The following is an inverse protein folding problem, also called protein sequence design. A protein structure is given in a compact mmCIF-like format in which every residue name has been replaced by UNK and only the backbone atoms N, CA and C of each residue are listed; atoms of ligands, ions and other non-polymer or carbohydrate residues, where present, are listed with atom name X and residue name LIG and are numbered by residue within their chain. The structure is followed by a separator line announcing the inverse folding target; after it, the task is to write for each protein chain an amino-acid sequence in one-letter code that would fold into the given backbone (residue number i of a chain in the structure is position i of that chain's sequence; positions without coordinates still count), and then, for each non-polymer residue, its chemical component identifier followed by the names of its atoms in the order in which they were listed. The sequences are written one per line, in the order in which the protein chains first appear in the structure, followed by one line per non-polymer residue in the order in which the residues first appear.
data_IF_760810405797
#
_entry.id   IF_760810405797
#
_cell.length_a   1.000
_cell.length_b   1.000
_cell.length_c   1.000
_cell.angle_alpha   90.00
_cell.angle_beta   90.00
_cell.angle_gamma   90.00
#
_symmetry.space_group_name_H-M   'P 1'
#
loop_
_entity.id
_entity.type
_entity.pdbx_description
1 polymer ?
#
# COMPACT_ATOMS: atom_id res chain seq x y z
N UNK A 1 37.41 26.11 16.42
CA UNK A 1 35.76 25.59 15.92
C UNK A 1 35.67 24.52 16.77
N UNK A 2 34.94 24.64 17.66
CA UNK A 2 34.27 23.18 18.09
C UNK A 2 33.09 22.91 17.07
N UNK A 3 33.52 21.77 16.27
CA UNK A 3 31.89 20.70 15.94
C UNK A 3 31.28 20.88 16.81
N UNK A 4 29.81 21.45 16.85
CA UNK A 4 29.00 21.10 17.73
C UNK A 4 27.58 20.15 17.29
N UNK A 5 27.73 19.16 17.34
CA UNK A 5 26.88 17.92 16.63
C UNK A 5 25.55 18.37 17.16
N UNK A 6 24.51 18.39 16.24
CA UNK A 6 23.16 18.93 16.73
C UNK A 6 21.91 17.80 16.04
N UNK A 7 22.00 16.78 17.45
CA UNK A 7 21.25 15.86 17.31
C UNK A 7 19.82 16.14 17.02
N UNK A 8 18.63 15.56 16.38
CA UNK A 8 17.23 16.09 17.44
C UNK A 8 17.37 14.39 17.94
N UNK A 9 16.21 15.23 18.87
CA UNK A 9 15.60 13.51 19.56
C UNK A 9 14.39 13.13 18.83
N UNK A 10 13.76 12.08 19.47
CA UNK A 10 12.58 11.29 18.73
C UNK A 10 11.83 12.13 18.76
N UNK A 11 10.95 13.00 19.96
CA UNK A 11 10.07 13.12 20.00
C UNK A 11 10.02 14.84 18.62
N UNK A 12 11.28 14.99 18.04
CA UNK A 12 11.03 16.15 17.30
C UNK A 12 10.56 15.34 16.01
N UNK A 13 10.30 14.09 15.79
CA UNK A 13 10.08 13.27 14.31
C UNK A 13 8.30 13.39 14.73
N UNK A 14 7.71 13.09 15.93
CA UNK A 14 6.49 13.50 16.17
C UNK A 14 5.86 14.95 15.86
N UNK A 15 6.59 15.62 16.07
CA UNK A 15 5.84 16.95 15.33
C UNK A 15 5.38 16.86 14.62
N UNK A 16 4.24 17.83 14.59
CA UNK A 16 3.67 18.17 13.21
C UNK A 16 4.35 18.98 11.97
N UNK A 17 5.94 19.54 11.92
CA UNK A 17 6.69 20.23 11.57
C UNK A 17 7.63 18.92 10.88
N UNK A 18 7.96 18.10 11.39
CA UNK A 18 8.61 17.55 11.42
C UNK A 18 8.15 15.55 10.27
N UNK A 19 7.16 15.74 10.70
CA UNK A 19 6.02 15.27 9.65
C UNK A 19 5.85 15.57 8.53
N UNK A 20 5.43 16.84 8.35
CA UNK A 20 5.01 17.41 7.31
C UNK A 20 6.82 17.76 6.28
N UNK A 21 7.69 17.54 6.72
CA UNK A 21 8.92 17.76 6.47
C UNK A 21 9.89 16.98 5.35
N UNK A 22 9.54 15.82 6.60
CA UNK A 22 10.52 14.98 6.39
C UNK A 22 9.77 13.72 6.48
N UNK A 23 8.75 13.04 6.88
CA UNK A 23 8.18 12.31 7.46
C UNK A 23 7.93 11.48 8.37
N UNK A 24 9.19 10.63 8.47
CA UNK A 24 9.39 9.85 9.08
C UNK A 24 10.94 9.82 9.76
N UNK A 25 11.23 9.31 10.73
CA UNK A 25 12.86 9.31 11.24
C UNK A 25 12.58 7.30 11.65
N UNK A 26 14.86 7.51 11.67
CA UNK A 26 14.57 6.09 12.43
C UNK A 26 13.62 5.46 13.55
N UNK A 27 13.90 6.34 14.22
CA UNK A 27 12.73 6.12 15.62
C UNK A 27 11.46 6.13 15.61
N UNK A 28 10.67 6.33 14.30
CA UNK A 28 9.24 6.51 13.64
C UNK A 28 9.41 4.84 13.49
N UNK A 29 10.17 4.11 12.49
CA UNK A 29 10.79 2.82 12.25
C UNK A 29 11.13 1.91 12.75
N UNK A 30 11.57 2.82 14.64
CA UNK A 30 11.88 1.87 15.48
C UNK A 30 13.51 1.32 14.84
N UNK A 31 14.13 1.42 14.18
CA UNK A 31 15.46 1.24 13.76
C UNK A 31 16.58 1.89 14.94
N UNK A 32 17.91 1.03 15.16
CA UNK A 32 18.60 0.86 16.27
C UNK A 32 19.24 2.76 16.13
N UNK A 33 19.65 3.22 17.25
CA UNK A 33 20.51 4.04 17.36
C UNK A 33 20.05 4.98 17.33
N UNK A 34 20.63 6.82 17.40
CA UNK A 34 20.23 7.66 17.55
C UNK A 34 19.14 8.16 15.90
N UNK A 35 18.31 9.27 16.16
CA UNK A 35 17.30 9.58 15.69
C UNK A 35 17.37 10.43 14.42
N UNK A 36 17.58 9.86 13.41
CA UNK A 36 17.80 10.12 11.87
C UNK A 36 17.08 10.36 11.08
N UNK A 37 17.23 11.34 9.91
CA UNK A 37 16.09 11.55 9.00
C UNK A 37 16.47 11.36 7.95
N UNK A 38 15.37 11.12 6.75
CA UNK A 38 15.61 10.88 5.16
C UNK A 38 16.11 12.10 4.70
N UNK A 39 16.21 12.14 3.25
CA UNK A 39 16.82 13.76 2.86
C UNK A 39 15.94 14.23 3.03
N UNK A 40 15.55 16.05 2.96
CA UNK A 40 15.20 16.64 3.31
C UNK A 40 14.02 16.89 2.08
N UNK A 41 14.67 17.03 0.81
CA UNK A 41 14.30 16.87 -0.73
C UNK A 41 14.96 15.33 -1.48
N UNK A 42 14.60 16.04 -2.73
CA UNK A 42 15.01 15.06 -3.74
C UNK A 42 16.44 15.39 -4.02
N UNK A 43 17.17 14.46 -4.65
CA UNK A 43 18.58 14.81 -4.94
C UNK A 43 19.54 15.04 -3.59
N UNK A 44 19.16 15.08 -2.71
CA UNK A 44 20.06 14.99 -1.78
C UNK A 44 20.32 14.00 -0.91
N UNK A 45 21.04 14.14 0.27
CA UNK A 45 21.11 12.77 1.44
C UNK A 45 20.40 13.30 2.62
N UNK A 46 20.20 12.18 3.21
CA UNK A 46 19.08 12.05 4.74
C UNK A 46 20.80 12.71 5.45
N UNK A 47 20.48 12.35 6.82
CA UNK A 47 21.37 12.37 7.96
C UNK A 47 22.47 11.28 7.63
N UNK A 48 23.70 12.12 7.39
CA UNK A 48 25.51 10.76 7.19
C UNK A 48 25.68 9.79 7.79
N UNK A 49 25.41 8.33 7.40
CA UNK A 49 26.34 7.22 7.92
C UNK A 49 24.56 6.64 9.04
N UNK A 50 23.78 7.43 8.56
CA UNK A 50 22.49 6.57 8.81
C UNK A 50 21.83 5.59 7.77
N UNK A 51 20.88 5.00 8.33
CA UNK A 51 20.40 3.70 7.42
C UNK A 51 19.33 4.52 6.47
N UNK A 52 18.78 5.46 6.93
CA UNK A 52 18.21 6.85 6.20
C UNK A 52 19.30 7.94 5.20
N UNK A 53 20.44 7.73 5.06
CA UNK A 53 21.11 8.45 4.12
C UNK A 53 20.18 8.73 2.38
N UNK A 54 20.28 7.68 2.18
CA UNK A 54 19.68 7.71 1.04
C UNK A 54 18.17 7.28 0.91
N UNK A 55 17.61 7.34 1.65
CA UNK A 55 15.91 7.16 1.87
C UNK A 55 15.53 9.13 1.36
N UNK A 56 14.08 8.39 0.42
CA UNK A 56 13.43 10.25 0.29
C UNK A 56 12.26 10.07 1.57
N UNK A 57 12.50 11.64 1.39
CA UNK A 57 11.26 12.21 2.71
C UNK A 57 9.79 11.83 1.96
N UNK A 58 9.04 11.71 3.32
CA UNK A 58 7.60 11.06 3.03
C UNK A 58 6.55 12.09 3.69
N UNK A 59 6.93 13.41 3.06
CA UNK A 59 6.12 14.51 3.67
C UNK A 59 4.66 14.36 3.68
N UNK A 60 4.03 14.78 5.02
CA UNK A 60 2.83 13.86 5.61
C UNK A 60 2.15 12.66 5.56
N UNK A 61 3.22 11.99 5.75
CA UNK A 61 3.21 10.32 6.06
C UNK A 61 2.79 10.22 7.47
N UNK A 62 1.94 9.77 7.67
CA UNK A 62 0.26 9.09 8.81
C UNK A 62 -0.19 10.38 9.44
N UNK A 63 -0.68 11.42 8.09
CA UNK A 63 -1.05 12.37 8.84
C UNK A 63 -2.16 12.19 8.12
N UNK A 64 -3.78 12.09 8.48
CA UNK A 64 -4.56 11.85 7.35
C UNK A 64 -5.73 13.44 7.42
N UNK A 65 -5.26 13.97 7.74
CA UNK A 65 -5.94 15.17 7.75
C UNK A 65 -5.37 16.89 7.32
N UNK A 66 -3.88 16.11 6.58
CA UNK A 66 -3.26 17.61 6.09
C UNK A 66 -2.58 17.11 4.66
N UNK A 67 -1.87 17.75 3.92
CA UNK A 67 -1.80 17.51 2.98
C UNK A 67 -0.87 18.73 2.14
N UNK A 68 0.26 18.63 1.42
CA UNK A 68 1.28 19.41 0.94
C UNK A 68 0.53 19.98 -0.19
N UNK A 69 -0.19 20.77 -0.38
CA UNK A 69 -1.36 21.49 -1.35
C UNK A 69 -0.63 22.12 -2.82
N UNK A 70 0.83 22.66 -2.69
CA UNK A 70 1.20 23.66 -3.89
C UNK A 70 2.03 22.31 -4.48
N UNK A 71 2.10 21.13 -5.28
CA UNK A 71 3.16 20.40 -5.23
C UNK A 71 2.16 19.82 -6.78
N UNK A 72 0.94 20.15 -6.50
CA UNK A 72 -0.13 19.72 -7.78
C UNK A 72 0.14 20.81 -8.68
N UNK A 73 0.35 19.99 -9.83
CA UNK A 73 0.25 21.11 -11.61
C UNK A 73 -0.22 20.60 -12.46
N UNK A 74 -1.53 20.48 -12.81
CA UNK A 74 -2.48 20.65 -13.46
C UNK A 74 -1.96 21.37 -15.03
N UNK A 75 -1.73 22.71 -15.25
CA UNK A 75 -0.96 23.64 -16.20
C UNK A 75 0.22 22.57 -16.70
N UNK A 76 -0.32 21.19 -17.75
CA UNK A 76 0.56 20.87 -18.49
C UNK A 76 0.76 21.87 -19.27
N UNK A 77 1.73 21.41 -19.83
CA UNK A 77 2.16 21.86 -20.94
C UNK A 77 1.23 21.49 -22.46
N UNK A 78 0.41 22.06 -22.93
CA UNK A 78 -0.62 21.57 -24.03
C UNK A 78 0.18 21.10 -24.85
N UNK A 79 -0.92 20.06 -25.56
CA UNK A 79 -0.33 18.97 -26.39
C UNK A 79 -0.98 19.22 -28.08
N UNK A 80 -0.37 19.34 -29.17
CA UNK A 80 -0.91 19.35 -30.52
C UNK A 80 -1.60 18.30 -30.32
N UNK A 81 -2.24 18.06 -31.70
CA UNK A 81 -2.68 16.37 -32.04
C UNK A 81 -1.97 15.16 -32.62
N UNK A 82 -0.57 15.56 -32.32
CA UNK A 82 0.72 14.74 -32.88
C UNK A 82 1.37 15.14 -31.52
N UNK A 83 1.27 14.87 -30.61
CA UNK A 83 2.00 14.91 -29.39
C UNK A 83 3.09 15.70 -28.96
N UNK A 84 3.12 16.62 -29.91
CA UNK A 84 4.48 17.40 -29.21
C UNK A 84 3.75 19.08 -28.21
N UNK A 85 4.27 19.49 -27.62
CA UNK A 85 4.20 20.70 -26.90
C UNK A 85 3.45 21.54 -27.89
N UNK A 86 2.21 22.74 -27.85
CA UNK A 86 2.00 23.46 -28.67
C UNK A 86 3.08 24.41 -28.22
N UNK A 87 3.55 24.71 -27.09
CA UNK A 87 4.59 25.70 -26.94
C UNK A 87 5.63 24.96 -26.43
N UNK A 88 6.79 25.36 -27.21
CA UNK A 88 7.94 24.65 -27.69
C UNK A 88 9.18 24.87 -26.30
N UNK A 89 8.58 26.05 -25.56
CA UNK A 89 9.73 26.28 -24.24
C UNK A 89 8.78 25.78 -23.01
N UNK A 90 7.50 25.49 -23.06
CA UNK A 90 6.93 24.19 -22.26
C UNK A 90 7.62 23.47 -21.42
N UNK A 91 8.37 23.27 -20.24
CA UNK A 91 8.37 22.23 -19.73
C UNK A 91 7.85 21.81 -18.15
N UNK A 92 7.09 20.63 -18.34
CA UNK A 92 6.57 20.01 -17.34
C UNK A 92 7.32 19.73 -16.19
N UNK A 93 7.23 19.96 -15.15
CA UNK A 93 7.57 19.84 -14.02
C UNK A 93 8.08 18.12 -13.69
N UNK A 94 8.81 17.52 -12.93
CA UNK A 94 9.21 16.23 -13.19
C UNK A 94 9.30 15.68 -11.55
N UNK A 95 8.62 14.48 -10.83
CA UNK A 95 8.87 14.47 -9.58
C UNK A 95 10.12 14.68 -8.83
N UNK A 96 11.11 14.91 -9.27
CA UNK A 96 12.41 15.05 -8.09
C UNK A 96 12.30 16.81 -8.24
N UNK A 97 11.49 17.49 -9.21
CA UNK A 97 11.52 19.25 -8.36
C UNK A 97 10.33 19.01 -6.94
N UNK A 98 9.94 18.05 -6.95
CA UNK A 98 9.23 17.74 -5.60
C UNK A 98 9.95 18.09 -4.50
N UNK A 99 9.53 18.97 -3.24
CA UNK A 99 9.86 18.67 -2.13
C UNK A 99 10.92 19.92 -1.77
N UNK A 100 11.61 20.70 -2.95
CA UNK A 100 12.73 21.51 -3.00
C UNK A 100 12.62 22.84 -2.53
N UNK A 101 10.99 23.21 -2.95
CA UNK A 101 10.90 24.94 -2.23
C UNK A 101 10.06 25.13 -1.36
N UNK A 102 9.27 25.86 -1.02
CA UNK A 102 8.17 26.25 -0.27
C UNK A 102 7.06 25.14 -0.23
N UNK A 103 6.78 24.46 0.99
CA UNK A 103 5.95 23.77 1.18
C UNK A 103 4.59 24.55 1.96
N UNK A 104 3.08 24.21 1.08
CA UNK A 104 2.17 24.89 1.33
C UNK A 104 1.42 23.45 2.46
N UNK A 105 1.27 24.00 3.63
CA UNK A 105 0.17 22.77 4.64
C UNK A 105 -1.09 22.96 4.35
N UNK A 106 -1.90 22.61 3.87
CA UNK A 106 -3.34 22.44 3.91
C UNK A 106 -4.22 21.54 4.71
N UNK A 107 -5.03 21.90 5.82
CA UNK A 107 -5.99 20.92 6.53
C UNK A 107 -7.11 20.74 5.69
N UNK A 108 -7.50 19.56 6.07
CA UNK A 108 -9.10 18.74 5.87
C UNK A 108 -9.34 18.22 6.78
N UNK A 109 -10.65 18.69 6.97
CA UNK A 109 -11.85 17.78 7.92
C UNK A 109 -12.13 16.29 7.76
N UNK A 110 -11.58 15.89 6.16
CA UNK A 110 -11.56 14.66 5.64
C UNK A 110 -12.97 14.07 4.87
N UNK A 111 -13.10 13.54 3.97
CA UNK A 111 -14.51 12.41 3.52
C UNK A 111 -13.94 11.03 4.40
N UNK A 112 -15.17 10.30 4.32
CA UNK A 112 -14.91 8.85 4.99
C UNK A 112 -15.24 8.42 3.36
N UNK A 113 -14.14 7.10 3.27
CA UNK A 113 -14.04 6.24 2.73
C UNK A 113 -14.58 5.21 3.23
N UNK A 114 -14.50 4.49 2.84
CA UNK A 114 -15.61 3.18 2.87
C UNK A 114 -15.72 2.01 2.04
N UNK A 115 -15.68 1.01 1.95
CA UNK A 115 -15.21 -0.12 1.14
C UNK A 115 -15.26 -1.36 2.20
N UNK A 116 -15.16 -2.55 1.05
CA UNK A 116 -15.52 -3.92 0.99
C UNK A 116 -13.86 -4.78 0.53
N UNK A 117 -13.47 -5.10 1.52
CA UNK A 117 -12.43 -6.50 0.44
C UNK A 117 -13.22 -7.57 0.54
N UNK A 118 -12.67 -8.29 -0.85
CA UNK A 118 -13.98 -8.89 -1.68
C UNK A 118 -12.90 -10.11 -2.95
N UNK A 119 -12.99 -11.49 -2.51
CA UNK A 119 -12.50 -12.31 -2.84
C UNK A 119 -13.56 -12.48 -4.48
N UNK A 120 -13.24 -12.10 -5.85
CA UNK A 120 -14.23 -12.34 -6.74
C UNK A 120 -15.05 -13.49 -7.05
N UNK A 121 -16.43 -13.62 -6.78
CA UNK A 121 -17.17 -15.08 -6.51
C UNK A 121 -16.86 -16.03 -5.56
N UNK A 122 -15.96 -15.37 -4.24
CA UNK A 122 -15.63 -15.97 -2.97
C UNK A 122 -16.50 -15.57 -1.82
N UNK A 123 -16.32 -14.32 -2.21
CA UNK A 123 -16.95 -13.30 -0.56
C UNK A 123 -15.69 -12.44 -0.47
N UNK A 124 -16.25 -11.91 0.70
CA UNK A 124 -15.47 -10.74 1.80
C UNK A 124 -14.41 -11.34 2.43
N UNK A 125 -13.48 -11.06 2.40
CA UNK A 125 -11.93 -10.90 3.11
C UNK A 125 -11.87 -10.50 4.49
N UNK A 126 -12.19 -11.41 5.93
CA UNK A 126 -12.48 -10.93 6.95
C UNK A 126 -10.88 -9.92 7.34
N UNK A 127 -10.88 -9.30 8.21
CA UNK A 127 -9.71 -8.92 9.17
C UNK A 127 -8.37 -8.40 8.14
N UNK A 128 -8.82 -8.50 7.01
CA UNK A 128 -7.83 -7.53 6.12
C UNK A 128 -6.93 -6.17 6.73
N UNK A 129 -5.79 -5.90 6.24
CA UNK A 129 -5.24 -4.55 6.66
C UNK A 129 -5.56 -3.67 5.64
N UNK A 130 -6.05 -2.78 5.81
CA UNK A 130 -6.01 -1.76 4.44
C UNK A 130 -5.02 -0.48 4.55
N UNK A 131 -4.23 -0.25 3.31
CA UNK A 131 -3.37 1.18 3.91
C UNK A 131 -3.71 1.90 2.58
N UNK A 132 -3.91 3.03 3.43
CA UNK A 132 -4.38 4.25 2.55
C UNK A 132 -3.13 5.25 2.37
N UNK A 133 -3.36 5.57 1.28
CA UNK A 133 -1.93 6.34 0.68
C UNK A 133 -2.28 7.56 -0.47
N UNK A 134 -1.96 8.32 0.02
CA UNK A 134 -2.28 9.82 -0.80
C UNK A 134 -1.30 10.24 -1.95
N UNK A 135 -1.72 10.07 -3.18
CA UNK A 135 -0.88 11.27 -4.07
C UNK A 135 -0.62 12.65 -4.04
N UNK A 136 0.97 12.64 -3.70
CA UNK A 136 1.20 13.71 -3.44
C UNK A 136 1.16 15.39 -4.05
N UNK A 137 1.13 14.60 -5.11
CA UNK A 137 0.71 15.76 -6.36
C UNK A 137 -0.80 15.89 -6.78
N UNK A 138 -1.44 15.40 -5.89
CA UNK A 138 -3.02 15.29 -6.27
C UNK A 138 -3.52 16.68 -5.44
N UNK A 139 -4.68 17.76 -5.95
CA UNK A 139 -5.16 18.70 -6.51
C UNK A 139 -6.41 18.13 -5.86
N UNK A 140 -7.16 19.84 -5.39
CA UNK A 140 -8.44 19.64 -5.16
C UNK A 140 -9.85 19.94 -6.20
N UNK A 141 -9.68 18.70 -6.94
CA UNK A 141 -10.48 18.69 -8.01
C UNK A 141 -11.92 18.76 -7.29
N UNK A 142 -12.89 19.02 -8.61
CA UNK A 142 -13.50 19.30 -8.35
C UNK A 142 -14.59 18.23 -9.45
N UNK A 143 -15.71 17.69 -9.17
CA UNK A 143 -16.38 16.55 -10.04
C UNK A 143 -16.87 17.19 -11.07
N UNK A 144 -16.61 16.37 -12.43
CA UNK A 144 -17.80 17.12 -13.70
C UNK A 144 -18.77 16.58 -13.10
N UNK A 145 -19.96 17.20 -14.73
CA UNK A 145 -21.25 17.14 -14.56
C UNK A 145 -21.54 15.54 -14.59
N UNK A 146 -20.78 15.04 -14.52
CA UNK A 146 -21.35 13.15 -13.85
C UNK A 146 -20.94 12.86 -12.51
N UNK A 147 -20.53 14.00 -12.05
CA UNK A 147 -20.00 13.31 -10.54
C UNK A 147 -18.42 12.53 -10.05
N UNK A 148 -17.78 12.84 -11.84
CA UNK A 148 -16.28 11.84 -11.87
C UNK A 148 -15.34 13.20 -11.21
N UNK A 149 -14.55 12.45 -10.47
CA UNK A 149 -13.55 13.50 -10.20
C UNK A 149 -12.02 12.79 -10.51
N UNK A 150 -11.34 13.34 -11.31
CA UNK A 150 -10.45 13.06 -11.82
C UNK A 150 -8.81 14.00 -11.66
N UNK A 151 -7.92 13.14 -11.44
CA UNK A 151 -6.87 14.42 -10.59
C UNK A 151 -6.19 14.92 -12.01
N UNK A 152 -6.21 16.31 -12.37
CA UNK A 152 -5.49 16.69 -13.30
C UNK A 152 -3.51 16.33 -13.63
N UNK A 153 -2.81 15.66 -12.23
CA UNK A 153 -1.73 15.31 -12.46
C UNK A 153 -1.43 14.27 -13.12
N UNK A 154 -0.37 13.69 -13.92
CA UNK A 154 -0.47 12.53 -13.96
C UNK A 154 0.84 12.32 -13.42
N UNK A 155 1.86 12.59 -12.58
CA UNK A 155 2.76 12.15 -11.62
C UNK A 155 2.35 11.39 -10.64
N UNK A 156 3.18 10.37 -10.08
CA UNK A 156 2.85 9.55 -9.23
C UNK A 156 3.84 9.33 -7.78
N UNK A 157 2.92 9.91 -7.35
CA UNK A 157 4.05 10.26 -5.58
C UNK A 157 3.39 9.23 -4.01
N UNK A 158 3.23 8.38 -3.82
CA UNK A 158 2.17 8.11 -2.91
C UNK A 158 2.94 8.03 -1.43
N UNK A 159 2.12 8.36 -0.21
CA UNK A 159 2.71 8.54 0.89
C UNK A 159 1.60 8.12 1.72
N UNK A 160 2.18 7.23 2.70
CA UNK A 160 1.01 6.15 3.63
C UNK A 160 0.26 7.44 4.84
N UNK A 161 -0.66 7.73 4.42
CA UNK A 161 -1.30 8.86 5.63
C UNK A 161 -2.59 8.03 6.37
N UNK A 162 -2.46 6.49 6.84
CA UNK A 162 -2.72 5.87 7.28
C UNK A 162 -3.15 4.42 6.95
N UNK A 163 -3.96 3.58 8.09
CA UNK A 163 -4.10 2.35 7.87
C UNK A 163 -5.41 2.17 8.96
N UNK A 164 -6.17 1.48 8.55
CA UNK A 164 -7.47 0.57 8.90
C UNK A 164 -7.56 -1.07 9.22
N UNK A 165 -8.07 -1.88 9.73
CA UNK A 165 -8.28 -3.39 9.80
C UNK A 165 -10.14 -3.25 9.06
N UNK A 166 -9.79 -4.13 8.17
CA UNK A 166 -11.54 -4.64 8.10
C UNK A 166 -12.11 -4.89 9.19
N UNK A 167 -13.34 -5.56 9.14
CA UNK A 167 -14.40 -6.03 10.18
C UNK A 167 -14.04 -7.33 9.94
N UNK A 168 -15.14 -8.54 10.48
CA UNK A 168 -15.31 -9.38 10.12
C UNK A 168 -16.39 -9.53 9.05
N UNK A 169 -16.66 -9.03 8.44
CA UNK A 169 -17.56 -9.09 7.06
C UNK A 169 -16.73 -7.83 5.98
N UNK A 170 -15.38 -8.15 6.23
CA UNK A 170 -14.42 -7.17 5.46
C UNK A 170 -14.53 -5.81 4.98
N UNK A 171 -15.41 -5.12 5.64
CA UNK A 171 -15.70 -3.91 5.79
C UNK A 171 -14.78 -2.84 6.62
N UNK A 172 -14.09 -1.95 5.86
CA UNK A 172 -13.29 -0.93 6.62
C UNK A 172 -13.98 0.37 5.91
N UNK A 173 -13.20 1.66 6.88
CA UNK A 173 -13.41 3.05 7.11
C UNK A 173 -12.30 3.63 7.59
N UNK A 174 -12.11 4.78 6.69
CA UNK A 174 -10.95 5.54 6.96
C UNK A 174 -11.18 7.14 6.10
N UNK A 175 -11.06 8.14 7.40
CA UNK A 175 -11.09 9.22 6.95
C UNK A 175 -10.07 10.38 6.49
N UNK A 176 -10.06 10.38 5.12
CA UNK A 176 -8.84 11.00 3.98
C UNK A 176 -8.88 12.16 3.59
N UNK A 177 -7.93 13.37 3.47
CA UNK A 177 -7.95 14.07 2.43
C UNK A 177 -8.67 14.53 1.26
N UNK A 178 -8.79 15.79 0.56
CA UNK A 178 -8.81 15.86 -0.46
C UNK A 178 -7.65 15.13 -1.34
N UNK A 179 -7.89 14.50 -2.78
CA UNK A 179 -7.02 14.18 -3.65
C UNK A 179 -7.07 12.80 -4.09
N UNK A 180 -6.07 11.94 -4.93
CA UNK A 180 -6.05 10.98 -5.14
C UNK A 180 -5.51 9.84 -4.16
N UNK A 181 -6.20 9.17 -3.46
CA UNK A 181 -6.01 8.09 -2.68
C UNK A 181 -5.99 6.89 -3.51
N UNK A 182 -5.01 5.92 -2.82
CA UNK A 182 -4.93 4.37 -3.16
C UNK A 182 -5.36 3.82 -1.96
N UNK A 183 -6.49 3.14 -1.91
CA UNK A 183 -6.39 1.86 -0.75
C UNK A 183 -6.11 0.63 -1.29
N UNK A 184 -4.87 -0.06 -0.81
CA UNK A 184 -4.45 -1.29 -0.72
C UNK A 184 -4.54 -2.91 0.66
N UNK A 185 -5.23 -3.42 0.20
CA UNK A 185 -5.50 -4.60 0.90
C UNK A 185 -4.62 -6.04 1.02
N UNK A 186 -4.68 -6.34 2.33
CA UNK A 186 -3.00 -6.95 2.68
C UNK A 186 -3.98 -7.75 3.36
N UNK A 187 -3.28 -9.13 3.64
CA UNK A 187 -3.15 -10.21 4.51
C UNK A 187 -2.42 -10.83 5.10
N UNK A 188 -2.06 -11.49 6.40
CA UNK A 188 -1.21 -12.12 6.74
C UNK A 188 -1.08 -11.18 8.15
N UNK A 189 0.32 -11.88 9.65
CA UNK A 189 0.43 -11.23 10.45
C UNK A 189 1.82 -10.24 9.48
N UNK A 190 2.12 -8.80 10.04
CA UNK A 190 2.98 -8.26 9.77
C UNK A 190 4.21 -8.33 10.35
N UNK A 191 5.23 -8.32 9.78
CA UNK A 191 6.91 -8.60 10.08
C UNK A 191 7.64 -7.62 9.96
N UNK A 192 7.73 -6.56 11.13
CA UNK A 192 8.23 -5.61 10.73
C UNK A 192 9.68 -5.57 11.00
N UNK A 193 10.05 -6.89 11.98
CA UNK A 193 11.53 -6.98 12.13
C UNK A 193 12.41 -7.47 10.71
N UNK A 194 11.46 -8.10 10.04
CA UNK A 194 12.13 -8.27 8.45
C UNK A 194 12.48 -6.91 7.86
N UNK A 195 11.54 -6.04 7.49
CA UNK A 195 11.37 -5.14 6.76
C UNK A 195 12.28 -4.21 7.73
N UNK A 196 12.58 -3.72 9.02
CA UNK A 196 14.05 -3.25 9.64
C UNK A 196 15.23 -3.97 9.45
N UNK A 197 15.45 -5.14 9.26
CA UNK A 197 16.62 -5.83 8.62
C UNK A 197 16.68 -5.51 7.13
N UNK A 198 15.33 -5.48 6.43
CA UNK A 198 15.86 -5.09 5.05
C UNK A 198 16.38 -3.84 4.85
N UNK A 199 15.89 -2.86 6.06
CA UNK A 199 16.32 -1.72 5.43
C UNK A 199 18.13 -1.20 6.18
N UNK A 200 17.93 -2.28 7.27
CA UNK A 200 19.61 -2.19 7.91
C UNK A 200 21.23 -3.06 6.88
N UNK A 201 20.23 -3.72 5.75
CA UNK A 201 21.21 -4.51 5.16
C UNK A 201 21.06 -4.32 3.69
N UNK A 202 20.20 -3.19 2.98
CA UNK A 202 20.01 -3.31 1.92
C UNK A 202 20.00 -1.68 1.32
N UNK A 203 20.39 -0.94 0.31
CA UNK A 203 20.15 0.11 -0.21
C UNK A 203 18.79 0.74 -0.21
N UNK A 204 17.94 1.29 0.82
CA UNK A 204 16.25 1.69 0.82
C UNK A 204 16.30 2.27 -0.71
N UNK A 205 17.28 2.78 -1.30
CA UNK A 205 16.85 3.92 -2.60
C UNK A 205 16.59 2.66 -3.75
N UNK A 206 16.78 1.24 -3.76
CA UNK A 206 16.56 0.40 -4.41
C UNK A 206 14.79 -0.37 -4.34
N UNK A 207 14.26 -0.03 -2.90
CA UNK A 207 12.78 -0.18 -2.78
C UNK A 207 11.31 0.82 -3.16
N UNK A 208 12.30 2.15 -3.89
CA UNK A 208 11.54 2.98 -4.15
C UNK A 208 9.90 3.13 -5.10
N UNK A 209 10.96 2.27 -5.99
CA UNK A 209 9.67 2.14 -7.77
C UNK A 209 8.65 1.50 -6.87
N UNK A 210 7.90 0.99 -5.62
CA UNK A 210 6.83 1.42 -5.37
C UNK A 210 5.93 2.56 -5.00
N UNK A 211 6.85 3.53 -4.64
CA UNK A 211 5.66 4.62 -3.89
C UNK A 211 5.86 5.74 -5.21
N UNK A 212 6.54 5.44 -6.88
CA UNK A 212 6.65 5.92 -7.59
C UNK A 212 5.38 5.75 -8.77
N UNK A 213 4.89 4.28 -8.30
CA UNK A 213 3.99 3.43 -9.65
C UNK A 213 2.32 3.48 -9.61
N UNK A 214 1.73 4.03 -10.29
CA UNK A 214 0.69 4.31 -10.35
C UNK A 214 -0.29 2.84 -10.03
N UNK A 215 -0.12 1.83 -10.96
CA UNK A 215 -0.74 0.48 -10.30
C UNK A 215 0.38 -0.81 -10.27
N UNK A 216 -0.13 -1.59 -9.79
CA UNK A 216 0.47 -2.70 -9.56
C UNK A 216 -0.11 -3.67 -10.00
N UNK A 217 0.49 -5.10 -10.65
CA UNK A 217 0.15 -6.41 -11.31
C UNK A 217 0.64 -7.31 -9.55
N UNK A 218 2.17 -7.03 -9.19
CA UNK A 218 2.08 -7.65 -8.33
C UNK A 218 3.44 -6.81 -7.47
N UNK A 219 2.68 -6.52 -6.36
CA UNK A 219 3.30 -5.32 -5.40
C UNK A 219 4.24 -6.08 -3.99
N UNK A 220 5.39 -5.44 -3.91
CA UNK A 220 6.77 -5.34 -3.68
C UNK A 220 6.66 -4.27 -2.73
N UNK A 221 6.03 -4.22 -1.50
CA UNK A 221 5.53 -2.84 -0.78
C UNK A 221 7.47 -2.39 -0.25
N UNK A 222 7.32 -1.15 -0.29
CA UNK A 222 8.56 -0.50 0.49
C UNK A 222 8.42 -0.57 1.76
N UNK A 223 9.79 -1.26 2.50
CA UNK A 223 9.88 -1.48 3.59
C UNK A 223 9.81 -0.09 4.85
N UNK A 224 9.80 1.21 4.24
CA UNK A 224 9.92 2.52 4.90
C UNK A 224 7.90 1.99 4.97
N UNK A 225 7.50 2.49 4.04
CA UNK A 225 5.73 2.88 4.26
C UNK A 225 5.01 1.59 4.74
N UNK A 226 5.71 0.34 4.16
CA UNK A 226 5.00 -0.89 5.12
C UNK A 226 5.27 -0.71 6.78
N UNK A 227 6.14 -0.25 7.32
CA UNK A 227 6.19 -0.36 8.01
C UNK A 227 5.37 1.07 9.23
N UNK A 228 5.39 1.98 8.50
CA UNK A 228 4.39 3.46 9.13
C UNK A 228 2.86 2.85 8.76
N UNK A 229 2.70 2.12 7.42
CA UNK A 229 1.15 1.47 7.56
C UNK A 229 0.95 0.22 8.20
N UNK A 230 1.90 -0.28 9.22
CA UNK A 230 1.95 -1.65 9.61
C UNK A 230 1.68 -2.99 8.89
N UNK A 231 1.77 -3.12 7.50
CA UNK A 231 1.51 -4.03 6.21
C UNK A 231 2.96 -4.75 6.06
N UNK A 232 4.21 -4.26 6.74
CA UNK A 232 5.28 -5.20 6.09
C UNK A 232 5.50 -6.64 6.51
N UNK A 233 6.06 -7.11 5.60
CA UNK A 233 5.51 -8.48 5.41
C UNK A 233 4.00 -9.29 5.61
N UNK A 234 3.30 -8.86 5.57
CA UNK A 234 1.99 -9.11 5.14
C UNK A 234 1.58 -9.18 3.31
N UNK A 235 1.49 -9.95 3.15
CA UNK A 235 0.86 -10.26 1.44
C UNK A 235 -0.15 -9.69 0.77
N UNK A 236 0.07 -8.68 0.08
CA UNK A 236 -1.00 -7.86 -1.29
C UNK A 236 -1.80 -8.29 -1.73
N UNK A 237 -3.08 -7.57 -1.46
CA UNK A 237 -3.94 -8.71 -2.34
C UNK A 237 -4.14 -8.14 -3.62
N UNK A 238 -4.71 -6.87 -3.24
CA UNK A 238 -4.71 -5.75 -4.67
C UNK A 238 -5.43 -4.29 -4.05
N UNK A 239 -5.77 -3.34 -5.16
CA UNK A 239 -5.59 -2.32 -4.75
C UNK A 239 -7.01 -1.06 -5.14
N UNK A 240 -7.04 -0.12 -5.08
CA UNK A 240 -8.24 0.58 -5.43
C UNK A 240 -8.11 1.88 -5.43
N UNK A 241 -8.16 2.65 -6.60
CA UNK A 241 -7.82 4.17 -6.93
C UNK A 241 -9.32 4.85 -6.75
N UNK A 242 -9.32 6.18 -5.81
CA UNK A 242 -10.85 6.84 -5.72
C UNK A 242 -9.94 7.96 -5.48
N UNK A 243 -10.54 9.10 -6.05
CA UNK A 243 -10.74 10.45 -5.92
C UNK A 243 -11.41 11.06 -5.26
N UNK A 244 -10.96 12.33 -4.32
CA UNK A 244 -11.82 12.73 -2.87
C UNK A 244 -11.59 14.64 -3.51
N UNK A 245 -12.83 14.44 -3.95
CA UNK A 245 -12.93 16.25 -3.97
C UNK A 245 -12.28 17.45 -3.15
N UNK A 246 -12.57 18.12 -3.64
CA UNK A 246 -11.93 19.83 -2.87
C UNK A 246 -13.13 19.71 -1.62
N UNK A 247 -14.50 19.45 -2.20
CA UNK A 247 -16.09 19.57 -1.46
C UNK A 247 -16.02 18.37 -0.32
N UNK A 248 -15.50 17.08 -0.70
CA UNK A 248 -15.67 16.07 0.17
C UNK A 248 -14.71 15.82 1.25
N UNK A 249 -12.69 16.45 0.85
CA UNK A 249 -12.21 16.81 1.46
C UNK A 249 -12.55 17.50 3.11
N UNK A 250 -13.28 18.50 2.32
CA UNK A 250 -13.82 19.78 3.78
C UNK A 250 -15.33 18.84 4.23
N UNK A 251 -15.81 17.93 4.12
CA UNK A 251 -17.03 17.57 4.61
C UNK A 251 -16.96 17.17 5.74
N UNK A 252 -16.28 17.08 6.43
CA UNK A 252 -16.16 16.83 8.25
C UNK A 252 -16.47 14.93 8.26
N UNK A 253 -16.03 14.28 7.48
CA UNK A 253 -16.78 12.87 7.37
C UNK A 253 -17.79 12.99 7.05
N UNK A 254 -19.13 13.68 6.60
CA UNK A 254 -20.25 13.39 6.08
C UNK A 254 -20.22 12.99 4.80
N UNK A 255 -19.32 13.06 3.67
CA UNK A 255 -19.36 13.04 2.31
C UNK A 255 -18.73 11.50 2.39
N UNK A 256 -19.22 10.45 1.90
CA UNK A 256 -19.15 9.24 2.18
C UNK A 256 -18.30 8.80 0.33
N UNK A 257 -17.09 8.23 0.28
CA UNK A 257 -16.62 7.83 -1.11
C UNK A 257 -16.16 6.28 -1.14
N UNK A 258 -16.77 5.52 -1.98
CA UNK A 258 -16.96 4.22 -2.20
C UNK A 258 -15.43 3.61 -2.70
N UNK A 259 -14.79 2.80 -2.18
CA UNK A 259 -13.46 2.44 -2.57
C UNK A 259 -13.14 0.97 -2.44
N UNK A 260 -14.37 0.18 -3.30
CA UNK A 260 -14.08 -1.56 -2.74
C UNK A 260 -12.63 -1.74 -3.66
N UNK A 261 -12.62 -3.37 -2.82
CA UNK A 261 -11.13 -3.78 -3.38
C UNK A 261 -11.20 -5.36 -3.42
N UNK A 262 -11.33 -5.23 -5.02
CA UNK A 262 -11.53 -6.31 -5.38
C UNK A 262 -10.25 -7.41 -6.06
N UNK A 263 -9.95 -8.50 -5.49
CA UNK A 263 -8.94 -9.70 -5.47
C UNK A 263 -9.41 -10.60 -6.31
N UNK A 264 -8.81 -10.60 -7.49
CA UNK A 264 -9.07 -11.71 -8.84
C UNK A 264 -8.30 -12.95 -8.31
N UNK A 265 -9.47 -14.17 -8.39
CA UNK A 265 -8.94 -15.46 -8.00
C UNK A 265 -7.22 -15.58 -8.68
N UNK A 266 -6.32 -16.20 -8.50
CA UNK A 266 -5.22 -16.93 -8.54
C UNK A 266 -5.49 -18.16 -8.75
N UNK A 267 -5.67 -18.74 -9.82
CA UNK A 267 -5.53 -20.34 -9.76
C UNK A 267 -4.43 -21.21 -9.36
N UNK A 268 -3.79 -21.01 -8.17
CA UNK A 268 -2.81 -22.39 -7.74
C UNK A 268 -3.29 -24.16 -8.34
N UNK A 269 -2.46 -24.55 -8.97
CA UNK A 269 -2.76 -26.10 -9.48
C UNK A 269 -1.78 -26.88 -9.17
N UNK A 270 -2.28 -27.60 -7.17
CA UNK A 270 -1.59 -28.51 -6.68
C UNK A 270 -1.63 -29.64 -7.19
N UNK A 271 -0.71 -30.53 -6.82
CA UNK A 271 -1.01 -32.19 -6.55
C UNK A 271 -1.11 -32.63 -5.20
N UNK A 272 -2.27 -32.99 -4.45
CA UNK A 272 -1.98 -33.63 -3.28
C UNK A 272 -1.72 -35.32 -3.09
N UNK A 273 -0.98 -35.08 -2.66
CA UNK A 273 -0.80 -36.73 -2.60
C UNK A 273 -0.09 -36.63 -0.86
N UNK A 274 -0.72 -38.16 -0.71
CA UNK A 274 -1.34 -38.48 0.65
C UNK A 274 -0.27 -40.04 1.09
N UNK A 275 0.41 -39.93 2.24
CA UNK A 275 0.58 -41.53 2.17
C UNK A 275 -0.24 -41.68 3.52
N UNK A 276 -0.69 -42.63 3.53
CA UNK A 276 -1.51 -43.28 4.73
C UNK A 276 -0.94 -44.36 5.68
N UNK A 277 -0.93 -44.54 6.39
CA UNK A 277 -0.66 -45.75 7.74
C UNK A 277 -1.59 -46.82 7.43
N UNK A 278 -0.61 -48.51 6.92
CA UNK A 278 -1.10 -49.43 6.82
C UNK A 278 -2.63 -49.88 7.05
N UNK A 279 -3.30 -49.43 8.34
CA UNK A 279 -4.44 -49.62 9.03
C UNK A 279 -5.93 -49.14 8.26
N UNK A 280 -5.55 -48.33 7.55
CA UNK A 280 -6.85 -48.31 6.46
C UNK A 280 -7.40 -49.32 5.40
N UNK A 281 -6.18 -50.05 5.11
CA UNK A 281 -6.11 -51.01 3.82
C UNK A 281 -7.51 -51.56 3.39
N UNK A 282 -7.88 -51.55 2.49
CA UNK A 282 -9.34 -51.74 2.15
C UNK A 282 -10.65 -51.22 2.13
N UNK A 283 -10.81 -50.04 2.78
CA UNK A 283 -11.69 -49.05 3.16
C UNK A 283 -11.96 -47.88 2.76
N UNK A 284 -12.39 -47.23 2.14
CA UNK A 284 -12.72 -46.28 1.74
C UNK A 284 -12.95 -45.19 2.80
N UNK A 285 -12.17 -44.04 3.18
CA UNK A 285 -12.39 -43.16 3.46
C UNK A 285 -13.63 -42.19 3.32
N UNK A 286 -14.63 -42.19 3.74
CA UNK A 286 -15.96 -41.28 3.78
C UNK A 286 -15.96 -40.46 4.66
N UNK A 287 -16.62 -39.10 4.47
CA UNK A 287 -16.31 -37.82 5.63
C UNK A 287 -15.18 -37.61 6.23
N UNK A 288 -14.48 -37.11 5.13
CA UNK A 288 -13.43 -36.68 5.63
C UNK A 288 -13.29 -35.17 5.69
N UNK A 289 -13.12 -34.42 6.85
CA UNK A 289 -12.93 -32.88 7.05
C UNK A 289 -11.58 -32.74 7.09
N UNK A 290 -11.26 -31.60 5.95
CA UNK A 290 -9.60 -31.31 5.84
C UNK A 290 -9.57 -29.92 5.93
N UNK A 291 -9.05 -29.47 6.75
CA UNK A 291 -9.16 -27.87 7.73
C UNK A 291 -7.70 -27.45 7.46
N UNK A 292 -7.62 -26.49 7.21
CA UNK A 292 -6.83 -25.92 6.29
C UNK A 292 -6.61 -24.53 6.94
N UNK A 293 -5.52 -24.64 7.11
CA UNK A 293 -4.92 -23.16 8.04
C UNK A 293 -3.79 -22.48 7.18
N UNK A 294 -4.01 -21.23 6.71
CA UNK A 294 -2.38 -20.73 5.99
C UNK A 294 -1.39 -20.10 6.78
N UNK A 295 -0.42 -21.53 6.98
CA UNK A 295 0.63 -20.87 7.31
C UNK A 295 1.23 -19.94 7.29
N UNK A 296 2.02 -18.68 7.06
CA UNK A 296 2.92 -18.43 6.77
C UNK A 296 4.16 -18.35 7.19
N UNK A 297 4.74 -19.79 7.69
CA UNK A 297 5.53 -20.69 7.08
C UNK A 297 5.41 -22.23 6.62
N UNK A 298 5.51 -22.58 5.64
CA UNK A 298 5.40 -23.64 4.84
C UNK A 298 4.22 -24.58 4.82
N UNK A 299 3.75 -24.38 3.67
CA UNK A 299 2.72 -25.39 3.15
C UNK A 299 1.32 -25.27 4.00
N UNK A 300 0.38 -24.20 2.41
CA UNK A 300 -0.90 -23.75 2.71
C UNK A 300 -1.69 -25.23 2.42
N UNK A 301 -2.74 -25.55 3.40
CA UNK A 301 -3.96 -26.14 2.89
C UNK A 301 -5.42 -25.05 2.88
N UNK A 302 -5.57 -25.58 1.80
CA UNK A 302 -7.32 -25.14 1.39
C UNK A 302 -8.66 -26.23 1.65
N UNK A 303 -9.45 -25.75 2.64
CA UNK A 303 -10.78 -27.06 2.18
C UNK A 303 -11.47 -26.86 1.04
N UNK A 304 -11.84 -27.90 0.17
CA UNK A 304 -12.48 -27.72 -0.68
C UNK A 304 -14.28 -29.10 -0.57
N UNK A 305 -15.22 -28.59 -0.76
CA UNK A 305 -16.59 -29.75 -0.83
C UNK A 305 -16.51 -30.20 -1.83
N UNK A 306 -16.92 -31.53 -1.59
CA UNK A 306 -17.75 -32.52 -2.39
C UNK A 306 -16.94 -32.91 -3.91
N UNK A 307 -16.35 -34.11 -3.93
CA UNK A 307 -16.63 -35.16 -5.39
C UNK A 307 -16.08 -36.30 -4.53
N UNK A 308 -17.40 -37.31 -4.68
CA UNK A 308 -17.67 -38.78 -4.29
C UNK A 308 -16.29 -39.47 -5.13
N UNK A 309 -15.39 -39.77 -4.28
CA UNK A 309 -14.28 -40.70 -5.15
C UNK A 309 -14.36 -42.47 -4.82
N UNK A 310 -14.87 -42.74 -5.71
CA UNK A 310 -15.41 -44.33 -6.20
C UNK A 310 -13.73 -45.11 -6.80
N UNK A 311 -13.51 -46.28 -5.61
CA UNK A 311 -12.31 -46.88 -6.26
C UNK A 311 -12.64 -48.11 -7.37
N UNK A 312 -12.32 -47.56 -8.44
CA UNK A 312 -12.08 -48.95 -9.41
C UNK A 312 -10.87 -49.83 -10.15
N UNK A 313 -10.49 -50.60 -9.29
CA UNK A 313 -8.95 -50.87 -8.42
C UNK A 313 -7.85 -51.36 -9.49
N UNK A 314 -6.72 -51.46 -9.08
CA UNK A 314 -5.21 -52.32 -9.53
C UNK A 314 -4.90 -50.79 -10.57
N UNK A 315 -3.51 -50.76 -9.79
CA UNK A 315 -2.66 -49.77 -10.52
C UNK A 315 -2.44 -48.48 -9.88
N UNK A 316 -1.17 -48.43 -9.55
CA UNK A 316 -0.29 -46.94 -9.55
C UNK A 316 -0.79 -46.10 -10.45
N UNK A 317 -1.43 -45.30 -10.57
CA UNK A 317 -1.78 -43.68 -11.53
C UNK A 317 -2.35 -42.89 -10.30
N UNK A 318 -1.59 -41.32 -10.67
CA UNK A 318 -1.95 -40.09 -10.70
C UNK A 318 -3.61 -39.89 -10.88
N UNK A 319 -4.18 -39.45 -10.08
CA UNK A 319 -5.75 -38.57 -10.28
C UNK A 319 -5.33 -36.97 -10.83
N UNK A 320 -5.73 -36.51 -12.16
CA UNK A 320 -5.70 -35.41 -12.33
C UNK A 320 -7.12 -34.90 -12.03
N UNK A 321 -7.30 -33.63 -11.31
CA UNK A 321 -8.66 -33.01 -10.78
C UNK A 321 -8.68 -31.85 -12.30
N UNK A 322 -9.08 -32.20 -13.45
CA UNK A 322 -9.57 -31.01 -14.39
C UNK A 322 -11.01 -30.48 -13.77
N UNK A 323 -11.20 -29.32 -13.51
CA UNK A 323 -12.46 -28.67 -13.40
C UNK A 323 -12.41 -27.17 -14.77
N UNK A 324 -13.53 -27.19 -15.33
CA UNK A 324 -13.89 -26.42 -15.93
C UNK A 324 -14.30 -25.31 -15.50
#
# INVERSE_FOLDING_TARGET
MVDIDYQQQPAFFETMVARFYVGYSTSSLGLPGDAAQPAPHFYTTGTPGSYLENAYPLPGAMMNHFAVSNWYDNERCELLDNGSNADEDCSNPTIGSANTQVKVMKYYSGATIEGTVELEGFGTIPNARVMFERDAFSGEEVADENGHVVDGDDRTYWIPIGYADADENGRFSFTAPAGKIRVSAFIGEPDLEAARSTIMMSDVSQTLNDIFQLTHTTRNVNPITGILANVSGSTWLSESIVNVSGSAGHSNGLETVYANVSVSPSHATGKLVWSGAEFFDGTPLTNVSIETVPDVGQGTTRTIHRGDLQRRGGGSRSGVCRHR
#
